data_IF_233202763460
#
_entry.id   IF_233202763460
#
_cell.length_a   1.000
_cell.length_b   1.000
_cell.length_c   1.000
_cell.angle_alpha   90.00
_cell.angle_beta   90.00
_cell.angle_gamma   90.00
#
_symmetry.space_group_name_H-M   'P 1'
#
loop_
_entity.id
_entity.type
_entity.pdbx_description
1 polymer ?
#
# COMPACT_ATOMS: atom_id res chain seq x y z
N UNK A 1 -18.61 -8.40 11.24
CA UNK A 1 -18.92 -7.75 10.65
C UNK A 1 -19.27 -8.15 9.09
N UNK A 2 -19.88 -8.05 8.09
CA UNK A 2 -20.50 -8.68 6.97
C UNK A 2 -19.89 -7.87 6.15
N UNK A 3 -19.84 -7.84 5.00
CA UNK A 3 -19.34 -6.95 3.59
C UNK A 3 -20.53 -5.73 4.09
N UNK A 4 -21.52 -6.28 3.48
CA UNK A 4 -22.57 -5.20 3.43
C UNK A 4 -22.66 -4.05 4.85
N UNK A 5 -22.28 -4.86 6.03
CA UNK A 5 -22.13 -3.62 7.18
C UNK A 5 -20.88 -3.39 6.70
N UNK A 6 -19.87 -3.58 6.35
CA UNK A 6 -18.48 -2.58 6.00
C UNK A 6 -19.09 -1.56 5.86
N UNK A 7 -20.05 -1.95 4.30
CA UNK A 7 -20.24 -0.60 3.23
C UNK A 7 -21.14 0.34 3.62
N UNK A 8 -22.28 -0.30 4.81
CA UNK A 8 -23.07 0.93 5.50
C UNK A 8 -22.07 1.21 6.41
N UNK A 9 -21.21 1.21 6.74
CA UNK A 9 -19.96 1.31 7.80
C UNK A 9 -19.76 2.82 6.90
N UNK A 10 -19.05 2.27 5.96
CA UNK A 10 -18.27 3.36 5.11
C UNK A 10 -18.92 4.53 4.72
N UNK A 11 -20.33 4.44 4.15
CA UNK A 11 -21.01 5.43 4.09
C UNK A 11 -21.36 6.41 4.81
N UNK A 12 -21.52 5.62 6.41
CA UNK A 12 -21.63 6.92 7.75
C UNK A 12 -20.85 7.82 7.61
N UNK A 13 -19.15 7.54 7.39
CA UNK A 13 -17.88 7.86 8.04
C UNK A 13 -17.61 8.52 6.38
N UNK A 14 -18.39 8.78 5.17
CA UNK A 14 -18.10 9.48 4.29
C UNK A 14 -17.01 8.88 3.66
N UNK A 15 -16.33 7.42 4.04
CA UNK A 15 -15.31 7.25 2.93
C UNK A 15 -15.73 6.18 1.79
N UNK A 16 -15.40 6.49 0.63
CA UNK A 16 -15.20 6.14 -0.62
C UNK A 16 -13.94 4.75 -0.88
N UNK A 17 -13.69 4.10 -0.14
CA UNK A 17 -12.46 3.45 -0.27
C UNK A 17 -12.32 2.33 1.14
N UNK A 18 -12.61 1.42 0.76
CA UNK A 18 -11.98 0.26 1.83
C UNK A 18 -11.03 -0.70 1.68
N UNK A 19 -10.08 -0.37 2.93
CA UNK A 19 -9.27 -1.90 2.70
C UNK A 19 -9.24 -2.86 3.82
N UNK A 20 -8.96 -3.68 3.16
CA UNK A 20 -9.83 -5.22 4.39
C UNK A 20 -7.91 -6.00 4.60
N UNK A 21 -7.99 -5.99 6.09
CA UNK A 21 -6.20 -7.04 5.86
C UNK A 21 -6.80 -8.40 6.93
N UNK A 22 -7.08 -9.26 5.83
CA UNK A 22 -7.30 -10.49 6.35
C UNK A 22 -5.38 -10.83 7.31
N UNK A 23 -5.99 -11.72 8.24
CA UNK A 23 -4.38 -11.91 8.99
C UNK A 23 -4.69 -13.72 8.59
N UNK A 24 -2.97 -14.27 8.18
CA UNK A 24 -2.78 -15.66 8.54
C UNK A 24 -1.82 -15.96 9.48
N UNK A 25 -2.54 -17.16 9.75
CA UNK A 25 -1.31 -17.72 10.93
C UNK A 25 -0.68 -16.83 12.13
N UNK A 26 -1.50 -15.76 12.15
CA UNK A 26 -1.47 -14.78 13.38
C UNK A 26 -0.38 -13.48 12.75
N UNK A 27 -0.42 -13.30 11.26
CA UNK A 27 -0.01 -12.02 10.62
C UNK A 27 -0.68 -11.80 9.63
N UNK A 28 -0.31 -10.39 9.27
CA UNK A 28 -0.54 -10.23 7.92
C UNK A 28 -1.25 -10.83 7.02
N UNK A 29 -2.13 -11.67 6.44
CA UNK A 29 -1.82 -12.56 5.22
C UNK A 29 -2.28 -11.87 3.82
N UNK A 30 -3.28 -11.10 3.79
CA UNK A 30 -4.21 -10.83 2.25
C UNK A 30 -4.57 -9.03 2.56
N UNK A 31 -4.48 -8.40 1.64
CA UNK A 31 -5.51 -6.86 1.39
C UNK A 31 -5.89 -6.87 0.60
N UNK A 32 -6.90 -6.54 0.77
CA UNK A 32 -8.49 -6.37 -0.61
C UNK A 32 -8.62 -5.13 -0.11
N UNK A 33 -8.78 -4.58 -1.74
CA UNK A 33 -9.18 -2.88 -1.85
C UNK A 33 -10.56 -3.12 -2.46
N UNK A 34 -11.27 -2.03 -1.69
CA UNK A 34 -12.46 -2.08 -2.54
C UNK A 34 -13.07 -0.60 -2.54
N UNK A 35 -13.81 -0.05 -3.47
CA UNK A 35 -14.65 1.42 -3.77
C UNK A 35 -16.30 1.25 -3.14
N UNK A 36 -16.49 1.66 -2.70
CA UNK A 36 -18.08 2.26 -2.13
C UNK A 36 -18.61 2.51 -3.08
N UNK A 37 -19.88 1.88 -3.59
CA UNK A 37 -20.32 2.62 -4.78
C UNK A 37 -22.06 1.43 -4.59
N UNK A 38 -23.04 2.56 -4.99
CA UNK A 38 -24.03 2.25 -4.59
C UNK A 38 -24.75 1.60 -3.58
N UNK A 39 -23.94 2.05 -2.40
CA UNK A 39 -24.16 0.79 -0.94
C UNK A 39 -22.92 -0.01 -1.22
N UNK A 40 -22.79 -0.28 -1.92
CA UNK A 40 -21.76 -2.29 -2.08
C UNK A 40 -20.72 -1.60 -1.79
N UNK A 41 -19.45 -2.68 -1.23
CA UNK A 41 -18.19 -3.09 -1.73
C UNK A 41 -17.57 -3.45 -3.10
N UNK A 42 -17.12 -2.74 -3.75
CA UNK A 42 -17.19 -2.80 -5.53
C UNK A 42 -15.39 -3.39 -5.32
N UNK A 43 -14.69 -4.61 -5.56
CA UNK A 43 -13.04 -5.01 -5.68
C UNK A 43 -12.77 -4.11 -6.31
N UNK A 44 -11.43 -4.06 -6.12
CA UNK A 44 -10.68 -3.13 -6.95
C UNK A 44 -9.61 -4.18 -7.33
N UNK A 45 -9.25 -4.45 -7.67
CA UNK A 45 -8.10 -5.27 -8.46
C UNK A 45 -6.51 -4.57 -8.06
N UNK A 46 -5.24 -5.40 -7.53
CA UNK A 46 -5.37 -6.69 -7.29
C UNK A 46 -5.71 -7.41 -5.60
N UNK A 47 -6.07 -8.21 -6.17
CA UNK A 47 -5.77 -9.07 -3.96
C UNK A 47 -4.22 -9.19 -4.01
N UNK A 48 -4.09 -8.61 -2.96
CA UNK A 48 -2.55 -8.49 -2.83
C UNK A 48 -2.37 -10.10 -1.23
N UNK A 49 -1.50 -11.04 -1.93
CA UNK A 49 -0.92 -11.61 -1.07
C UNK A 49 0.08 -11.35 -0.37
N UNK A 50 0.19 -11.40 1.16
CA UNK A 50 1.49 -10.75 1.86
C UNK A 50 2.52 -12.26 2.42
N UNK A 51 3.59 -12.49 2.16
CA UNK A 51 4.75 -13.10 2.21
C UNK A 51 5.29 -12.77 3.99
N UNK A 52 5.07 -11.78 4.06
CA UNK A 52 5.32 -11.10 5.68
C UNK A 52 5.80 -9.47 5.63
N UNK A 53 5.50 -8.92 6.84
CA UNK A 53 5.08 -7.63 7.26
C UNK A 53 6.38 -7.44 8.37
N UNK A 54 6.98 -6.57 7.86
CA UNK A 54 8.32 -5.98 8.88
C UNK A 54 7.25 -4.61 9.41
N UNK A 55 6.68 -4.24 10.81
CA UNK A 55 6.03 -3.21 10.87
C UNK A 55 7.02 -2.47 11.50
N UNK A 56 6.15 -0.65 10.89
CA UNK A 56 7.53 0.22 11.55
C UNK A 56 7.63 0.56 13.08
N UNK A 57 7.09 -0.34 14.11
CA UNK A 57 7.95 -0.61 15.44
C UNK A 57 8.85 -1.40 15.43
N UNK A 58 9.57 -2.07 14.29
CA UNK A 58 10.27 -3.13 14.80
C UNK A 58 11.67 -2.94 13.58
N UNK A 59 11.69 -1.15 12.60
CA UNK A 59 12.76 -0.65 12.50
C UNK A 59 13.34 0.27 13.62
N UNK A 60 12.69 0.31 14.43
CA UNK A 60 13.50 1.29 15.67
C UNK A 60 14.26 2.41 15.30
N UNK A 61 13.78 2.88 14.15
CA UNK A 61 14.50 4.32 13.51
C UNK A 61 13.93 5.23 13.66
N UNK A 62 12.52 5.37 13.67
CA UNK A 62 11.92 6.68 13.64
C UNK A 62 11.74 7.52 14.72
N UNK A 63 11.95 8.82 14.00
CA UNK A 63 12.22 9.89 15.45
C UNK A 63 10.95 10.27 16.24
N UNK A 64 11.26 10.01 17.84
CA UNK A 64 9.94 10.30 18.09
C UNK A 64 9.33 11.62 18.12
N UNK A 65 7.91 11.54 17.99
CA UNK A 65 6.85 12.58 17.30
C UNK A 65 7.19 13.30 16.50
N UNK A 66 7.98 12.20 15.13
CA UNK A 66 7.68 12.90 14.05
C UNK A 66 6.57 12.02 13.26
N UNK A 67 5.63 13.02 12.55
CA UNK A 67 4.02 13.05 11.68
C UNK A 67 4.92 12.75 10.39
N UNK A 68 4.29 11.63 9.74
CA UNK A 68 3.99 11.95 8.05
C UNK A 68 2.96 12.32 8.25
N UNK A 69 3.20 13.64 6.98
CA UNK A 69 2.09 14.22 6.60
C UNK A 69 1.61 14.08 5.13
N UNK A 70 2.71 13.55 4.58
CA UNK A 70 2.56 13.65 2.70
C UNK A 70 3.47 12.28 2.51
N UNK A 71 2.82 11.39 1.58
CA UNK A 71 3.61 10.25 1.10
C UNK A 71 3.63 10.85 -0.79
N UNK A 72 4.27 9.92 -1.11
CA UNK A 72 4.64 10.12 -2.64
C UNK A 72 5.28 8.61 -3.11
N UNK A 73 4.32 7.56 -3.85
CA UNK A 73 5.47 6.82 -4.45
C UNK A 73 5.89 7.23 -5.80
N UNK A 74 7.64 6.86 -5.20
CA UNK A 74 8.77 6.91 -6.68
C UNK A 74 8.77 5.74 -7.25
N UNK A 75 8.16 5.88 -8.44
CA UNK A 75 8.03 4.75 -9.84
C UNK A 75 9.67 4.36 -9.62
N UNK A 76 10.13 2.91 -9.50
CA UNK A 76 11.00 2.28 -9.58
C UNK A 76 11.20 2.16 -11.33
N UNK A 77 12.40 2.81 -11.94
CA UNK A 77 13.37 2.11 -13.31
C UNK A 77 13.17 1.03 -13.53
N UNK A 78 13.06 0.45 -14.84
CA UNK A 78 13.21 -1.01 -14.97
C UNK A 78 12.71 -1.98 -14.31
N UNK A 79 11.61 -1.81 -14.00
CA UNK A 79 10.37 -3.01 -12.87
C UNK A 79 9.99 -3.91 -13.75
N UNK A 80 9.84 -4.65 -13.34
CA UNK A 80 8.20 -5.61 -14.38
C UNK A 80 6.83 -5.00 -14.68
N UNK A 81 6.19 -5.16 -15.56
CA UNK A 81 5.13 -4.56 -15.63
C UNK A 81 4.17 -4.24 -14.63
N UNK A 82 4.23 -5.52 -14.04
CA UNK A 82 3.53 -6.08 -12.76
C UNK A 82 3.24 -5.32 -11.24
N UNK A 83 4.97 -4.51 -11.37
CA UNK A 83 4.93 -3.31 -10.26
C UNK A 83 4.32 -2.48 -10.54
N UNK A 84 4.45 -1.53 -12.29
CA UNK A 84 4.08 -0.56 -12.26
C UNK A 84 2.56 -0.31 -12.25
N UNK A 85 1.72 -1.45 -12.52
CA UNK A 85 0.48 -1.82 -12.61
C UNK A 85 -0.19 -1.61 -11.21
N UNK A 86 0.87 -2.10 -10.36
CA UNK A 86 0.51 -2.34 -9.17
C UNK A 86 0.88 -0.62 -7.84
N UNK A 87 1.75 0.29 -8.54
CA UNK A 87 2.15 1.50 -8.40
C UNK A 87 1.15 2.34 -8.68
N UNK A 88 0.29 2.23 -9.66
CA UNK A 88 -0.91 3.16 -10.35
C UNK A 88 -1.96 3.06 -9.81
N UNK A 89 -1.82 1.47 -9.18
CA UNK A 89 -3.26 1.01 -8.49
C UNK A 89 -3.17 1.69 -6.81
N UNK A 90 -2.01 1.75 -6.35
CA UNK A 90 -2.18 1.66 -5.00
C UNK A 90 -1.98 3.59 -5.34
N UNK A 91 -1.62 4.17 -6.13
CA UNK A 91 -1.62 6.11 -6.47
C UNK A 91 -2.74 5.86 -6.61
N UNK A 92 -3.97 5.26 -7.22
CA UNK A 92 -5.47 5.71 -7.53
C UNK A 92 -6.00 5.07 -6.19
N UNK A 93 -5.64 4.25 -5.69
CA UNK A 93 -6.52 4.07 -3.92
C UNK A 93 -6.39 4.62 -3.24
N UNK A 94 -5.07 5.44 -3.12
CA UNK A 94 -4.54 6.03 -1.94
C UNK A 94 -4.57 7.66 -2.01
N UNK A 95 -4.89 7.90 -3.48
CA UNK A 95 -4.92 8.88 -3.63
C UNK A 95 -3.26 10.48 -3.63
N UNK A 96 -2.55 9.35 -3.47
CA UNK A 96 -1.24 9.18 -3.50
C UNK A 96 -0.36 9.86 -4.86
N UNK A 97 0.15 11.39 -5.10
CA UNK A 97 1.24 11.18 -6.77
C UNK A 97 1.92 10.16 -6.76
N UNK A 98 2.25 9.90 -7.84
CA UNK A 98 3.13 9.38 -8.51
C UNK A 98 4.55 10.13 -8.99
N UNK A 99 6.29 10.34 -8.20
CA UNK A 99 7.04 10.83 -8.91
C UNK A 99 7.94 10.04 -9.38
N UNK A 100 8.68 10.51 -10.45
CA UNK A 100 9.39 10.05 -11.71
C UNK A 100 11.22 10.38 -11.64
N UNK A 101 11.31 11.06 -10.51
CA UNK A 101 12.70 11.64 -10.09
C UNK A 101 12.27 12.03 -8.60
N UNK A 102 13.52 11.27 -7.88
CA UNK A 102 13.62 11.81 -6.38
C UNK A 102 13.30 13.45 -6.22
N UNK A 103 13.93 14.63 -7.16
CA UNK A 103 13.75 15.69 -6.95
C UNK A 103 11.96 16.28 -6.71
N UNK A 104 11.60 15.39 -7.21
CA UNK A 104 10.02 15.56 -6.98
C UNK A 104 9.54 15.24 -5.31
N UNK A 105 10.34 14.09 -4.69
CA UNK A 105 9.67 14.02 -3.67
C UNK A 105 10.39 15.17 -2.48
N UNK A 106 11.04 15.72 -2.93
CA UNK A 106 11.39 16.79 -1.63
C UNK A 106 10.66 17.47 -1.01
N UNK A 107 9.57 17.62 -1.39
CA UNK A 107 8.33 18.31 -0.68
C UNK A 107 7.38 17.41 0.27
N UNK A 108 7.87 16.48 0.20
CA UNK A 108 6.86 14.92 1.01
C UNK A 108 7.54 14.60 2.08
N UNK A 109 6.88 14.31 3.26
CA UNK A 109 7.23 13.37 3.84
C UNK A 109 7.75 12.26 4.17
N UNK A 110 7.63 11.27 3.55
CA UNK A 110 8.29 10.23 2.79
C UNK A 110 7.65 9.59 1.40
N UNK A 111 8.64 8.81 0.84
CA UNK A 111 8.14 7.99 -0.05
C UNK A 111 8.41 6.37 -0.01
N UNK A 112 7.26 5.87 -0.94
CA UNK A 112 6.38 4.80 -0.87
C UNK A 112 7.19 4.21 -2.61
N UNK A 113 8.13 3.40 -2.12
CA UNK A 113 8.61 2.50 -2.74
C UNK A 113 8.17 0.74 -3.48
N UNK A 114 8.24 0.38 -4.66
CA UNK A 114 7.57 -1.03 -5.04
C UNK A 114 9.02 -1.21 -5.95
N UNK A 115 9.76 -2.39 -5.45
CA UNK A 115 10.88 -2.72 -5.77
C UNK A 115 11.00 -4.52 -6.27
N UNK A 116 11.81 -5.21 -6.82
CA UNK A 116 11.61 -6.55 -6.89
C UNK A 116 13.24 -6.42 -5.81
N UNK A 117 13.32 -7.57 -4.60
CA UNK A 117 13.84 -7.84 -4.10
C UNK A 117 15.18 -9.02 -4.59
N UNK A 118 16.16 -9.05 -4.20
CA UNK A 118 17.41 -10.67 -5.29
C UNK A 118 16.84 -12.09 -4.68
N UNK A 119 15.44 -12.21 -4.33
CA UNK A 119 14.75 -12.96 -4.80
C UNK A 119 13.55 -13.23 -5.68
N UNK A 120 13.21 -11.97 -6.58
CA UNK A 120 12.99 -11.46 -7.62
C UNK A 120 11.11 -11.79 -6.75
N UNK A 121 10.98 -10.82 -5.25
CA UNK A 121 9.42 -10.75 -4.37
C UNK A 121 9.13 -9.52 -4.88
N UNK A 122 8.41 -8.94 -5.34
CA UNK A 122 7.72 -7.27 -5.08
C UNK A 122 7.49 -7.25 -3.45
N UNK A 123 8.51 -5.98 -3.09
CA UNK A 123 8.47 -5.47 -1.75
C UNK A 123 8.01 -4.26 -2.03
N UNK A 124 7.27 -3.90 -1.28
CA UNK A 124 6.65 -2.39 -0.92
C UNK A 124 7.52 -1.63 -0.14
N UNK A 125 8.17 -1.08 0.57
CA UNK A 125 9.09 -0.15 1.48
C UNK A 125 8.54 1.52 1.46
N UNK A 126 8.79 1.76 2.76
CA UNK A 126 8.45 3.36 3.07
C UNK A 126 9.77 4.24 3.58
N UNK A 127 10.55 5.18 2.90
CA UNK A 127 11.29 5.88 3.77
C UNK A 127 11.12 6.99 4.14
N UNK A 128 11.48 8.05 5.19
CA UNK A 128 11.46 9.01 5.51
C UNK A 128 12.49 10.26 4.65
N UNK A 129 11.92 11.54 4.39
CA UNK A 129 12.51 12.40 3.68
C UNK A 129 12.87 13.35 4.96
N UNK A 130 13.75 14.48 4.66
CA UNK A 130 15.25 14.15 3.52
C UNK A 130 15.65 13.14 4.72
N UNK A 131 15.55 12.31 5.72
CA UNK A 131 16.60 11.24 6.37
C UNK A 131 17.26 10.13 5.57
N UNK A 132 16.15 9.87 4.52
CA UNK A 132 16.22 8.81 3.61
C UNK A 132 16.45 7.75 4.35
N UNK A 133 16.04 7.23 5.71
CA UNK A 133 15.78 5.87 6.70
C UNK A 133 14.31 5.20 6.13
N UNK A 134 14.44 3.99 6.41
CA UNK A 134 13.00 2.96 5.80
C UNK A 134 12.94 3.33 7.31
N UNK A 135 11.77 3.25 7.12
CA UNK A 135 10.29 3.68 8.78
C UNK A 135 9.32 2.16 8.52
N UNK A 136 9.11 1.92 7.54
CA UNK A 136 8.49 0.54 7.21
C UNK A 136 6.64 1.31 7.30
N UNK A 137 5.40 0.06 7.20
CA UNK A 137 5.80 -1.17 6.99
C UNK A 137 6.43 -1.13 6.12
N UNK A 138 7.38 -2.67 5.78
CA UNK A 138 8.32 -3.29 4.69
C UNK A 138 7.02 -4.33 4.50
N UNK A 139 6.51 -4.32 3.61
CA UNK A 139 5.98 -5.63 2.83
C UNK A 139 6.42 -6.82 1.73
N UNK A 140 6.42 -7.35 2.04
CA UNK A 140 6.63 -8.74 1.22
C UNK A 140 5.40 -9.20 0.41
N UNK A 141 5.54 -9.06 -0.91
CA UNK A 141 4.26 -9.78 -1.29
C UNK A 141 4.60 -11.10 -1.87
N UNK A 142 3.86 -12.11 -1.81
CA UNK A 142 3.82 -13.47 -2.92
C UNK A 142 2.87 -13.49 -3.85
N UNK A 143 1.75 -12.73 -4.18
CA UNK A 143 0.84 -13.39 -5.20
C UNK A 143 0.17 -11.95 -5.50
N UNK A 144 -0.37 -11.24 -6.64
CA UNK A 144 -1.20 -10.60 -7.13
C UNK A 144 -2.14 -10.97 -7.60
N UNK A 145 -3.40 -11.23 -7.70
CA UNK A 145 -4.65 -11.62 -8.35
C UNK A 145 -5.68 -10.63 -9.02
N UNK A 146 -4.95 -10.50 -9.90
CA UNK A 146 -5.79 -8.85 -10.52
C UNK A 146 -7.21 -9.86 -11.41
N UNK A 147 -7.52 -11.07 -11.52
CA UNK A 147 -9.05 -11.19 -12.08
C UNK A 147 -9.28 -11.66 -10.58
N UNK A 148 -10.25 -10.88 -10.57
CA UNK A 148 -10.72 -11.13 -9.27
C UNK A 148 -12.64 -11.58 -9.81
N UNK A 149 -12.85 -13.24 -9.66
CA UNK A 149 -13.72 -13.66 -9.86
C UNK A 149 -14.95 -13.60 -8.91
N UNK A 150 -15.66 -13.12 -8.49
CA UNK A 150 -16.83 -12.61 -7.69
C UNK A 150 -18.47 -13.46 -7.61
#
# INVERSE_FOLDING_TARGET
MSLEGLAAKALELGANKVLIIDRWKGGPGKIELFKVEGGRLQPIPPLIYLRGVKLRREFGTMPRGRRIKSTVILASPNVPQEVIRLEETLSDFFQIPIAHVEEECKQYSAVMEISMNEVGEIVVSFRLLPENVEVGPRMRISHLIWDLTL
#
